data_IF_080893790675
#
_entry.id   IF_080893790675
#
_cell.length_a   1.000
_cell.length_b   1.000
_cell.length_c   1.000
_cell.angle_alpha   90.00
_cell.angle_beta   90.00
_cell.angle_gamma   90.00
#
_symmetry.space_group_name_H-M   'P 1'
#
loop_
_entity.id
_entity.type
_entity.pdbx_description
1 polymer ?
#
# COMPACT_ATOMS: atom_id res chain seq x y z
N UNK A 1 -15.32 1.73 -1.09
CA UNK A 1 -14.86 1.19 -2.30
C UNK A 1 -13.36 1.48 -2.25
N UNK A 2 -12.98 0.40 -2.27
CA UNK A 2 -11.01 0.79 -2.41
C UNK A 2 -10.79 0.79 -3.15
N UNK A 3 -9.94 1.85 -3.89
CA UNK A 3 -9.76 2.09 -5.16
C UNK A 3 -7.94 1.75 -5.56
N UNK A 4 -8.11 0.93 -6.76
CA UNK A 4 -6.62 0.40 -6.93
C UNK A 4 -5.51 1.33 -7.48
N UNK A 5 -5.91 3.06 -8.18
CA UNK A 5 -5.83 3.89 -8.44
C UNK A 5 -5.69 3.37 -10.02
N UNK A 6 -5.72 4.55 -10.89
CA UNK A 6 -5.79 4.79 -12.48
C UNK A 6 -5.11 3.81 -13.50
N UNK A 7 -4.18 3.12 -13.14
CA UNK A 7 -4.13 1.80 -13.90
C UNK A 7 -4.48 0.46 -13.50
N UNK A 8 -5.00 0.75 -12.35
CA UNK A 8 -6.34 -0.60 -12.25
C UNK A 8 -7.49 -0.11 -12.92
N UNK A 9 -8.29 1.30 -12.96
CA UNK A 9 -9.05 1.60 -13.60
C UNK A 9 -9.28 1.48 -14.89
N UNK A 10 -7.90 1.71 -15.77
CA UNK A 10 -7.48 1.34 -17.20
C UNK A 10 -7.16 -0.20 -17.40
N UNK A 11 -6.79 -0.81 -16.55
CA UNK A 11 -7.14 -2.65 -17.20
C UNK A 11 -8.37 -2.84 -16.72
N UNK A 12 -9.25 -2.28 -16.21
CA UNK A 12 -10.32 -2.92 -15.56
C UNK A 12 -11.58 -2.44 -16.88
N UNK A 13 -11.23 -1.03 -17.25
CA UNK A 13 -11.69 -0.45 -18.81
C UNK A 13 -11.22 -1.24 -19.57
N UNK A 14 -10.39 -1.88 -20.03
CA UNK A 14 -9.82 -2.54 -20.97
C UNK A 14 -10.37 -4.47 -20.94
N UNK A 15 -10.37 -4.44 -19.61
CA UNK A 15 -11.40 -5.87 -19.74
C UNK A 15 -13.34 -5.70 -19.73
N UNK A 16 -13.51 -4.61 -19.86
CA UNK A 16 -14.25 -5.06 -19.88
C UNK A 16 -14.77 -4.29 -21.60
N UNK A 17 -14.21 -3.73 -21.98
CA UNK A 17 -14.40 -3.33 -24.27
C UNK A 17 -13.86 -4.46 -24.52
N UNK A 18 -13.32 -5.67 -24.38
CA UNK A 18 -12.35 -6.41 -24.62
C UNK A 18 -12.93 -7.92 -24.20
N UNK A 19 -13.14 -8.04 -23.05
CA UNK A 19 -13.71 -9.62 -22.38
C UNK A 19 -12.43 -10.38 -21.94
N UNK A 20 -11.22 -10.06 -22.33
CA UNK A 20 -10.11 -10.63 -21.41
C UNK A 20 -9.72 -9.64 -20.09
N UNK A 21 -10.24 -10.72 -18.94
CA UNK A 21 -9.78 -10.12 -18.20
C UNK A 21 -7.74 -10.13 -17.77
N UNK A 22 -6.95 -9.39 -17.66
CA UNK A 22 -5.66 -9.17 -17.50
C UNK A 22 -5.40 -10.54 -15.95
N UNK A 23 -4.38 -11.36 -16.11
CA UNK A 23 -3.85 -11.64 -14.91
C UNK A 23 -3.78 -11.05 -13.77
N UNK A 24 -3.65 -10.07 -13.80
CA UNK A 24 -2.90 -9.62 -12.63
C UNK A 24 -4.28 -8.64 -12.23
N UNK A 25 -5.22 -8.20 -12.71
CA UNK A 25 -6.37 -8.31 -12.48
C UNK A 25 -7.35 -9.20 -11.60
N UNK A 26 -7.41 -10.40 -12.18
CA UNK A 26 -7.72 -11.76 -11.78
C UNK A 26 -7.53 -12.29 -10.55
N UNK A 27 -6.20 -11.72 -10.48
CA UNK A 27 -5.22 -12.36 -8.87
C UNK A 27 -5.31 -11.46 -8.02
N UNK A 28 -5.98 -10.24 -8.38
CA UNK A 28 -5.85 -8.86 -7.07
C UNK A 28 -6.77 -9.33 -5.84
N UNK A 29 -5.73 -9.24 -4.97
CA UNK A 29 -6.31 -9.65 -3.16
C UNK A 29 -7.30 -8.84 -3.13
N UNK A 30 -8.48 -9.46 -2.03
CA UNK A 30 -9.50 -9.37 -1.45
C UNK A 30 -9.29 -8.48 -0.50
N UNK A 31 -9.21 -7.42 -0.29
CA UNK A 31 -9.05 -6.68 1.02
C UNK A 31 -10.10 -6.61 2.11
N UNK A 32 -10.37 -7.08 3.13
CA UNK A 32 -11.53 -7.29 4.49
C UNK A 32 -11.82 -6.20 4.49
N UNK A 33 -13.18 -5.94 4.52
CA UNK A 33 -13.25 -4.67 5.18
C UNK A 33 -12.91 -3.86 6.00
N UNK A 34 -12.67 -4.71 7.42
CA UNK A 34 -12.14 -4.39 8.59
C UNK A 34 -10.61 -3.57 8.11
N UNK A 35 -9.99 -3.89 7.01
CA UNK A 35 -8.24 -3.59 6.98
C UNK A 35 -8.61 -2.49 5.90
N UNK A 36 -9.64 -2.00 4.92
CA UNK A 36 -9.60 -0.75 4.64
C UNK A 36 -9.36 0.90 5.24
N UNK A 37 -9.41 1.23 6.32
CA UNK A 37 -8.87 1.93 7.13
C UNK A 37 -7.11 2.04 7.12
N UNK A 38 -6.65 1.32 7.26
CA UNK A 38 -4.86 1.05 7.45
C UNK A 38 -4.28 0.80 6.08
N UNK A 39 -5.34 0.01 4.60
CA UNK A 39 -4.76 0.10 3.66
C UNK A 39 -4.46 1.48 2.80
N UNK A 40 -6.54 2.40 2.91
CA UNK A 40 -6.24 4.22 2.91
C UNK A 40 -5.06 4.35 3.70
N UNK A 41 -4.97 4.55 4.69
CA UNK A 41 -3.98 5.59 5.03
C UNK A 41 -2.31 5.13 4.54
N UNK A 42 -2.22 3.44 4.85
CA UNK A 42 -0.48 3.42 3.90
C UNK A 42 -0.48 4.12 2.64
N UNK A 43 -1.85 3.92 1.47
CA UNK A 43 -1.73 5.34 0.47
C UNK A 43 -1.43 6.20 0.53
N UNK A 44 -2.12 7.04 1.05
CA UNK A 44 -1.93 8.25 1.75
C UNK A 44 -0.83 8.54 2.27
N UNK A 45 -0.43 8.19 2.88
CA UNK A 45 0.77 8.13 3.87
C UNK A 45 2.13 7.98 2.76
N UNK A 46 1.77 6.87 2.49
CA UNK A 46 3.05 6.30 1.08
C UNK A 46 3.58 7.53 0.33
N UNK A 47 2.52 8.76 0.28
CA UNK A 47 3.31 10.04 -0.89
C UNK A 47 3.91 10.63 -0.36
N UNK A 48 3.68 10.76 1.33
CA UNK A 48 5.05 11.33 1.90
C UNK A 48 6.19 11.07 2.26
N UNK A 49 6.49 9.46 1.70
CA UNK A 49 8.03 9.11 1.83
C UNK A 49 9.30 10.13 0.94
N UNK A 50 9.91 10.01 1.81
CA UNK A 50 10.86 10.56 1.55
C UNK A 50 11.64 9.51 -0.06
N UNK A 51 12.83 9.93 -0.86
CA UNK A 51 13.29 8.60 -1.87
C UNK A 51 13.61 8.07 -0.51
N UNK A 52 13.31 6.46 -0.71
CA UNK A 52 14.09 5.23 -0.28
C UNK A 52 13.53 5.34 1.37
N UNK A 53 12.99 6.70 1.92
CA UNK A 53 12.83 6.16 3.03
C UNK A 53 11.34 5.59 3.66
N UNK A 54 11.13 5.44 5.17
CA UNK A 54 9.87 4.75 5.59
C UNK A 54 8.87 6.25 5.99
N UNK A 55 7.50 5.81 5.89
CA UNK A 55 6.79 6.79 6.25
C UNK A 55 7.29 7.47 7.87
N UNK A 56 7.05 8.64 7.83
CA UNK A 56 7.26 9.47 8.73
C UNK A 56 6.27 9.06 10.47
N UNK A 57 7.00 8.75 11.54
CA UNK A 57 5.92 8.25 12.52
C UNK A 57 5.41 9.88 12.75
N UNK A 58 5.74 10.87 12.50
CA UNK A 58 4.56 12.42 12.80
C UNK A 58 3.79 12.27 11.26
N UNK A 59 4.28 11.72 9.91
CA UNK A 59 2.72 11.58 9.31
C UNK A 59 1.44 11.21 9.70
N UNK A 60 1.95 9.95 10.52
CA UNK A 60 0.83 9.06 10.53
C UNK A 60 -0.13 9.74 11.69
N UNK A 61 0.75 10.33 13.04
CA UNK A 61 0.04 10.68 13.77
C UNK A 61 -0.57 12.17 13.30
N UNK A 62 -0.39 12.65 12.37
CA UNK A 62 -1.12 14.25 11.95
C UNK A 62 -2.44 13.63 11.12
N UNK A 63 -2.29 12.50 10.47
CA UNK A 63 -3.30 11.47 9.58
C UNK A 63 -4.18 11.23 11.18
N UNK A 64 -3.95 10.32 11.74
CA UNK A 64 -4.70 9.87 12.78
C UNK A 64 -5.36 11.24 13.50
N UNK A 65 -4.71 12.16 13.80
CA UNK A 65 -5.25 13.45 14.37
C UNK A 65 -6.31 14.20 12.93
N UNK A 66 -6.24 14.29 12.14
CA UNK A 66 -6.82 14.76 10.85
C UNK A 66 -8.38 13.54 10.99
N UNK A 67 -8.24 12.02 10.78
CA UNK A 67 -9.54 11.41 10.65
C UNK A 67 -9.86 11.08 11.71
N UNK A 68 -9.87 11.98 13.27
CA UNK A 68 -10.35 11.97 14.20
C UNK A 68 -10.11 10.93 14.80
N UNK A 69 -9.40 10.02 14.90
CA UNK A 69 -9.13 8.38 15.55
C UNK A 69 -8.82 9.23 16.87
N UNK A 70 -9.27 9.61 17.97
CA UNK A 70 -8.89 9.90 19.51
C UNK A 70 -8.95 8.43 20.48
N UNK A 71 -9.52 7.23 20.04
CA UNK A 71 -9.01 6.07 21.08
C UNK A 71 -7.41 6.24 21.16
N UNK A 72 -6.73 5.84 22.03
CA UNK A 72 -5.53 5.39 22.03
C UNK A 72 -5.05 4.24 21.84
N UNK A 73 -5.81 3.33 22.28
CA UNK A 73 -5.33 2.16 22.34
C UNK A 73 -5.94 1.94 20.23
N UNK A 74 -6.44 2.31 19.97
CA UNK A 74 -6.96 2.36 18.34
C UNK A 74 -5.53 2.94 17.16
N UNK A 75 -5.52 3.88 17.77
CA UNK A 75 -4.00 4.71 17.23
C UNK A 75 -2.66 4.52 17.76
N UNK A 76 -2.15 3.22 18.75
CA UNK A 76 -1.67 2.34 18.19
C UNK A 76 -1.28 1.02 17.65
N UNK A 77 -2.84 0.33 17.66
CA UNK A 77 -3.00 -0.10 16.51
C UNK A 77 -2.51 0.05 15.07
N UNK A 78 -3.11 1.39 15.00
CA UNK A 78 -3.27 2.14 13.52
C UNK A 78 -1.59 1.92 12.83
N UNK A 79 -0.84 2.55 14.16
CA UNK A 79 0.73 2.78 14.01
C UNK A 79 1.28 2.09 13.79
N UNK A 80 0.89 0.76 14.06
CA UNK A 80 1.67 -0.27 14.67
C UNK A 80 1.42 -1.41 12.81
N UNK A 81 0.18 -1.34 12.56
CA UNK A 81 -0.20 -2.30 11.07
C UNK A 81 0.38 -0.95 10.03
N UNK A 82 0.21 0.18 9.81
CA UNK A 82 0.69 1.07 8.61
C UNK A 82 2.06 0.75 8.78
N UNK A 83 3.45 1.21 9.47
CA UNK A 83 4.36 0.61 9.71
C UNK A 83 4.98 -0.84 9.03
N UNK A 84 3.83 -1.69 9.71
CA UNK A 84 4.52 -3.00 9.49
C UNK A 84 4.64 -3.86 7.63
N UNK A 85 2.70 -2.13 7.37
CA UNK A 85 2.92 -2.46 5.36
C UNK A 85 3.86 -1.81 5.31
N UNK A 86 4.44 -0.42 5.72
CA UNK A 86 5.63 0.05 4.95
C UNK A 86 6.78 -0.69 4.98
N UNK A 87 7.65 -1.77 6.30
CA UNK A 87 8.28 -2.31 5.80
C UNK A 87 8.14 -3.55 5.03
N UNK A 88 7.05 -4.08 5.16
CA UNK A 88 6.97 -5.18 3.42
C UNK A 88 7.28 -4.63 2.37
N UNK A 89 6.49 -3.24 1.94
CA UNK A 89 6.73 -2.39 0.99
C UNK A 89 8.03 -2.17 0.60
N UNK A 90 9.05 -1.58 1.41
CA UNK A 90 9.91 -1.42 1.36
C UNK A 90 11.07 -2.59 1.42
N UNK A 91 11.13 -4.06 1.60
CA UNK A 91 11.57 -4.86 1.66
C UNK A 91 11.26 -5.60 -0.05
N UNK A 92 10.19 -5.07 -0.27
CA UNK A 92 9.60 -5.85 -2.13
C UNK A 92 9.96 -4.82 -2.34
N UNK A 93 10.33 -3.56 -2.13
CA UNK A 93 10.41 -2.43 -3.40
C UNK A 93 12.13 -2.32 -3.48
N UNK A 94 12.95 -3.03 -2.51
CA UNK A 94 13.98 -3.29 -2.87
C UNK A 94 14.78 -4.09 -4.04
N UNK A 95 15.41 -3.51 -5.02
CA UNK A 95 15.93 -4.31 -6.12
C UNK A 95 16.54 -5.50 -5.49
N UNK A 96 16.45 -6.64 -6.17
CA UNK A 96 17.12 -7.53 -5.06
C UNK A 96 18.78 -8.06 -5.91
N UNK A 97 19.48 -7.22 -4.82
CA UNK A 97 20.88 -6.81 -4.67
C UNK A 97 20.89 -7.99 -5.45
N UNK A 98 22.11 -7.34 -6.30
CA UNK A 98 23.40 -7.99 -7.67
C UNK A 98 23.73 -9.17 -7.45
N UNK A 99 23.57 -10.38 -7.40
CA UNK A 99 24.32 -11.74 -7.44
C UNK A 99 23.76 -12.84 -8.47
N UNK A 100 24.04 -12.96 -9.55
CA UNK A 100 25.08 -13.84 -9.33
C UNK A 100 25.44 -13.67 -10.92
N UNK A 101 26.79 -13.19 -11.27
CA UNK A 101 27.45 -13.50 -12.30
C UNK A 101 28.44 -14.56 -11.91
N UNK A 102 28.11 -16.01 -12.29
CA UNK A 102 29.39 -16.79 -12.17
C UNK A 102 29.05 -17.80 -14.02
N UNK A 103 30.41 -17.87 -14.39
CA UNK A 103 30.46 -18.07 -15.66
C UNK A 103 31.36 -16.82 -16.29
N UNK A 104 32.45 -17.14 -16.58
CA UNK A 104 33.33 -17.55 -16.91
C UNK A 104 34.84 -17.36 -16.86
#
# INVERSE_FOLDING_TARGET
MLEWGARADLLEARAAGTGIVPPALASRPEIAPWADPYWRAFLDLSRERLPAGAIPLAAIRTWLDEEQVRDPVLRGEFRELVVALDQQWLAASRPADAGTVQGE
#
